data_IF_594964392763
#
_entry.id   IF_594964392763
#
_cell.length_a   1.000
_cell.length_b   1.000
_cell.length_c   1.000
_cell.angle_alpha   90.00
_cell.angle_beta   90.00
_cell.angle_gamma   90.00
#
_symmetry.space_group_name_H-M   'P 1'
#
loop_
_entity.id
_entity.type
_entity.pdbx_description
1 polymer ?
#
# COMPACT_ATOMS: atom_id res chain seq x y z
N UNK A 1 -1.88 -18.45 4.79
CA UNK A 1 -3.01 -17.52 4.82
C UNK A 1 -3.99 -18.13 6.12
N UNK A 2 -4.76 -17.44 7.03
CA UNK A 2 -5.45 -17.55 7.64
C UNK A 2 -6.69 -16.79 7.87
N UNK A 3 -7.72 -17.32 7.15
CA UNK A 3 -9.15 -17.11 7.27
C UNK A 3 -9.68 -17.05 8.45
N UNK A 4 -10.31 -15.39 8.41
CA UNK A 4 -11.52 -15.05 9.79
C UNK A 4 -12.56 -14.75 9.34
N UNK A 5 -13.50 -14.78 10.23
CA UNK A 5 -15.17 -14.43 10.14
C UNK A 5 -15.41 -13.22 8.76
N UNK A 6 -16.43 -13.77 7.98
CA UNK A 6 -16.72 -11.98 7.01
C UNK A 6 -15.99 -12.45 5.88
N UNK A 7 -15.10 -13.10 5.88
CA UNK A 7 -13.91 -13.16 4.63
C UNK A 7 -13.02 -12.44 5.23
N UNK A 8 -12.53 -11.62 5.80
CA UNK A 8 -11.32 -11.29 6.74
C UNK A 8 -10.30 -12.24 6.67
N UNK A 9 -8.64 -11.91 6.69
CA UNK A 9 -7.93 -12.63 6.39
C UNK A 9 -6.55 -12.08 6.82
N UNK A 10 -5.62 -12.53 7.77
CA UNK A 10 -4.23 -12.40 7.38
C UNK A 10 -3.24 -13.33 7.04
N UNK A 11 -2.42 -12.82 6.34
CA UNK A 11 -1.52 -13.46 5.45
C UNK A 11 -0.24 -13.00 5.55
N UNK A 12 0.00 -13.86 6.41
CA UNK A 12 1.98 -14.02 6.76
C UNK A 12 2.86 -13.37 5.47
N UNK A 13 3.74 -12.88 6.05
CA UNK A 13 5.31 -12.73 5.33
C UNK A 13 5.52 -14.16 4.49
N UNK A 14 5.36 -13.98 3.27
CA UNK A 14 6.00 -15.05 1.90
C UNK A 14 6.70 -14.65 0.92
N UNK A 15 7.29 -15.54 0.47
CA UNK A 15 8.37 -15.39 -0.54
C UNK A 15 7.86 -14.42 -1.89
N UNK A 16 8.58 -14.02 -2.81
CA UNK A 16 7.98 -13.15 -4.05
C UNK A 16 8.08 -14.45 -4.91
N UNK A 17 6.78 -14.99 -5.20
CA UNK A 17 6.59 -15.54 -5.88
C UNK A 17 6.80 -15.88 -7.75
N UNK A 18 6.26 -14.41 -7.87
CA UNK A 18 6.55 -13.91 -9.65
C UNK A 18 7.46 -12.88 -10.06
N UNK A 19 8.12 -12.95 -11.10
CA UNK A 19 9.30 -11.91 -11.83
C UNK A 19 8.70 -11.63 -12.97
N UNK A 20 8.87 -10.34 -13.17
CA UNK A 20 8.86 -9.42 -14.20
C UNK A 20 9.87 -8.37 -14.72
N UNK A 21 10.97 -8.84 -15.47
CA UNK A 21 11.91 -8.04 -15.33
C UNK A 21 12.64 -7.81 -14.14
N UNK A 22 12.95 -6.71 -13.60
CA UNK A 22 13.52 -6.00 -12.52
C UNK A 22 12.75 -6.60 -11.22
N UNK A 23 11.18 -6.59 -11.76
CA UNK A 23 10.55 -6.54 -10.45
C UNK A 23 10.09 -8.06 -10.19
N UNK A 24 10.01 -8.60 -8.67
CA UNK A 24 9.78 -10.01 -7.83
C UNK A 24 8.46 -9.15 -7.19
N UNK A 25 7.67 -10.09 -7.38
CA UNK A 25 6.04 -9.67 -6.31
C UNK A 25 5.43 -11.01 -5.78
N UNK A 26 4.49 -10.81 -4.88
CA UNK A 26 3.60 -11.57 -4.50
C UNK A 26 2.03 -10.99 -4.66
N UNK A 27 1.09 -11.64 -4.47
CA UNK A 27 0.23 -10.59 -4.30
C UNK A 27 -0.75 -11.38 -3.44
N UNK A 28 -0.85 -10.65 -1.82
CA UNK A 28 -1.42 -11.33 -1.08
C UNK A 28 -2.40 -10.83 -0.79
N UNK A 29 -3.48 -9.64 -1.48
CA UNK A 29 -4.63 -9.39 -1.05
C UNK A 29 -5.30 -9.31 -2.59
N UNK A 30 -6.18 -9.99 -3.25
CA UNK A 30 -6.48 -9.68 -4.69
C UNK A 30 -8.00 -10.30 -4.33
N UNK A 31 -8.60 -10.32 -5.35
CA UNK A 31 -10.30 -11.04 -5.75
C UNK A 31 -9.89 -12.81 -5.86
N UNK A 32 -9.01 -13.27 -6.12
CA UNK A 32 -8.50 -14.71 -5.59
C UNK A 32 -9.06 -15.31 -4.18
N UNK A 33 -8.91 -14.15 -3.38
CA UNK A 33 -9.49 -14.48 -2.11
C UNK A 33 -10.44 -13.69 -1.22
N UNK A 34 -11.41 -13.19 -2.09
CA UNK A 34 -12.37 -12.18 -1.88
C UNK A 34 -12.29 -11.09 -1.69
N UNK A 35 -11.25 -10.44 -2.19
CA UNK A 35 -11.55 -9.06 -2.06
C UNK A 35 -12.51 -8.29 -3.52
N UNK A 36 -12.84 -7.38 -3.10
CA UNK A 36 -13.98 -7.03 -4.18
C UNK A 36 -13.65 -6.22 -5.67
N UNK A 37 -12.61 -5.12 -4.65
CA UNK A 37 -11.78 -3.65 -5.34
C UNK A 37 -10.67 -3.06 -5.20
N UNK A 38 -9.89 -4.23 -4.66
CA UNK A 38 -8.67 -3.32 -4.32
C UNK A 38 -7.78 -5.04 -4.24
N UNK A 39 -6.44 -4.63 -4.88
CA UNK A 39 -5.67 -6.02 -5.35
C UNK A 39 -4.17 -5.52 -3.92
N UNK A 40 -3.73 -5.78 -3.37
CA UNK A 40 -2.28 -5.36 -2.86
C UNK A 40 -1.01 -6.25 -3.26
N UNK A 41 -0.12 -5.57 -3.91
CA UNK A 41 1.62 -6.13 -4.20
C UNK A 41 2.32 -5.93 -3.27
N UNK A 42 3.30 -6.80 -2.94
CA UNK A 42 4.86 -6.75 -2.06
C UNK A 42 5.64 -7.23 -3.26
N UNK A 43 6.37 -5.96 -3.29
CA UNK A 43 7.36 -6.24 -4.71
C UNK A 43 8.89 -5.94 -3.86
N UNK A 44 9.77 -6.52 -4.54
CA UNK A 44 11.62 -6.38 -4.94
C UNK A 44 11.81 -5.98 -6.17
N UNK A 45 12.63 -4.59 -6.15
CA UNK A 45 12.97 -4.53 -7.33
C UNK A 45 14.90 -4.15 -7.10
N UNK A 46 14.74 -5.39 -7.94
CA UNK A 46 16.85 -5.67 -8.57
C UNK A 46 16.83 -4.32 -8.96
N UNK A 47 18.30 -4.30 -9.13
CA UNK A 47 19.22 -3.51 -10.07
C UNK A 47 18.59 -3.23 -11.35
N UNK A 48 18.80 -2.14 -12.08
CA UNK A 48 18.08 -1.54 -12.94
C UNK A 48 16.63 -1.31 -13.59
N UNK A 49 16.02 -1.15 -14.41
CA UNK A 49 15.13 -0.40 -14.63
C UNK A 49 13.58 -1.52 -15.44
N UNK A 50 12.44 -1.17 -14.29
CA UNK A 50 11.52 -2.08 -14.81
C UNK A 50 10.54 -1.57 -16.12
N UNK A 51 10.32 -3.03 -16.51
CA UNK A 51 8.91 -2.89 -17.00
C UNK A 51 8.12 -1.92 -17.55
N UNK A 52 7.86 -0.81 -18.51
CA UNK A 52 7.15 -0.12 -18.44
C UNK A 52 5.36 -0.41 -18.29
N UNK A 53 4.56 0.36 -17.75
CA UNK A 53 3.28 -0.69 -16.88
C UNK A 53 2.54 0.88 -17.18
N UNK A 54 1.05 0.54 -17.46
CA UNK A 54 -0.32 1.37 -16.91
C UNK A 54 -0.97 0.74 -16.79
N UNK A 55 -2.11 0.84 -15.77
CA UNK A 55 -3.59 0.83 -15.74
C UNK A 55 -4.20 1.83 -16.13
N UNK A 56 -5.59 0.98 -17.16
CA UNK A 56 -5.73 2.45 -17.96
C UNK A 56 -7.52 3.08 -17.07
N UNK A 57 -8.02 2.00 -16.50
CA UNK A 57 -8.91 2.77 -15.46
C UNK A 57 -8.65 2.60 -14.47
N UNK A 58 -7.47 2.28 -13.27
CA UNK A 58 -7.16 1.90 -11.70
C UNK A 58 -6.28 2.92 -11.58
N UNK A 59 -6.66 3.56 -10.24
CA UNK A 59 -5.94 4.24 -9.49
C UNK A 59 -4.48 3.32 -8.61
N UNK A 60 -3.42 3.06 -8.93
CA UNK A 60 -2.62 2.68 -7.58
C UNK A 60 -1.68 3.36 -6.96
N UNK A 61 -1.85 2.95 -5.64
CA UNK A 61 -0.75 3.81 -4.42
C UNK A 61 0.48 3.02 -3.84
N UNK A 62 1.56 3.90 -4.46
CA UNK A 62 3.03 3.02 -3.81
C UNK A 62 3.21 3.43 -2.52
N UNK A 63 3.76 2.91 -1.76
CA UNK A 63 4.95 2.63 -0.54
C UNK A 63 6.12 2.22 -0.54
N UNK A 64 7.08 2.71 -0.51
CA UNK A 64 8.11 2.57 -0.59
C UNK A 64 8.88 2.23 1.35
N UNK A 65 8.96 0.82 1.45
CA UNK A 65 9.10 -0.01 2.51
C UNK A 65 10.86 0.21 2.92
N UNK A 66 11.40 0.11 2.08
CA UNK A 66 13.07 0.29 2.10
C UNK A 66 13.78 0.23 0.83
N UNK A 67 14.79 0.83 0.80
CA UNK A 67 16.06 1.22 -0.57
C UNK A 67 15.51 2.59 -0.51
N UNK A 68 15.81 2.58 -1.82
CA UNK A 68 15.88 3.99 -2.68
C UNK A 68 15.95 3.71 -4.34
N UNK A 69 15.48 4.60 -5.09
CA UNK A 69 15.42 4.84 -6.30
C UNK A 69 14.62 5.84 -7.05
N UNK A 70 14.28 5.86 -7.95
CA UNK A 70 13.42 6.75 -9.13
C UNK A 70 12.20 5.89 -9.42
N UNK A 71 10.88 6.69 -9.55
CA UNK A 71 9.54 6.65 -10.26
C UNK A 71 9.40 7.79 -11.58
N UNK A 72 9.42 6.87 -12.57
CA UNK A 72 9.48 8.15 -13.92
C UNK A 72 7.22 7.75 -13.65
N UNK A 73 6.82 9.07 -14.25
CA UNK A 73 5.63 8.82 -14.40
C UNK A 73 5.31 9.71 -15.38
N UNK A 74 4.87 9.39 -16.73
CA UNK A 74 4.53 10.07 -17.90
C UNK A 74 6.07 10.82 -18.07
N UNK A 75 6.97 10.25 -17.84
CA UNK A 75 8.26 11.32 -18.16
C UNK A 75 8.90 12.42 -17.13
N UNK A 76 7.81 12.21 -15.95
CA UNK A 76 8.55 12.90 -14.97
C UNK A 76 9.38 12.08 -14.13
N UNK A 77 10.51 12.41 -13.19
CA UNK A 77 11.33 11.50 -12.00
C UNK A 77 10.62 12.12 -11.10
N UNK A 78 10.75 10.67 -9.92
CA UNK A 78 10.53 11.10 -8.96
C UNK A 78 11.48 10.39 -7.66
N UNK A 79 12.26 10.80 -6.96
CA UNK A 79 12.82 10.13 -5.82
C UNK A 79 11.90 9.31 -4.84
N UNK A 80 12.12 7.87 -4.97
CA UNK A 80 12.11 7.31 -3.61
C UNK A 80 12.99 7.01 -2.79
N UNK A 81 12.35 7.01 -1.59
CA UNK A 81 13.22 6.44 -0.50
C UNK A 81 12.12 5.94 0.66
N UNK A 82 12.54 5.40 1.88
CA UNK A 82 11.52 4.85 2.98
C UNK A 82 10.67 5.60 3.26
N UNK A 83 9.63 5.65 3.49
CA UNK A 83 8.18 6.62 3.85
C UNK A 83 7.82 7.38 2.30
N UNK A 84 8.29 7.44 1.01
CA UNK A 84 7.67 8.07 0.06
C UNK A 84 6.60 7.35 -0.22
N UNK A 85 5.40 7.89 -0.32
CA UNK A 85 4.27 7.55 -1.04
C UNK A 85 4.01 8.08 -2.16
N UNK A 86 3.25 7.24 -2.87
CA UNK A 86 3.45 7.95 -4.74
C UNK A 86 2.05 7.50 -5.11
N UNK A 87 1.30 8.46 -5.90
CA UNK A 87 0.38 8.22 -6.68
C UNK A 87 0.33 8.47 -7.99
N UNK A 88 -0.22 6.81 -8.76
CA UNK A 88 -0.25 6.82 -10.05
C UNK A 88 -1.83 6.80 -10.65
N UNK A 89 -2.15 8.11 -10.98
CA UNK A 89 -3.32 8.09 -11.92
C UNK A 89 -4.04 6.74 -12.77
N UNK A 90 -5.08 6.65 -13.25
CA UNK A 90 -5.48 5.81 -14.19
C UNK A 90 -5.07 6.53 -15.72
N UNK A 91 -4.34 5.24 -16.41
CA UNK A 91 -3.67 5.56 -17.64
C UNK A 91 -2.09 6.24 -17.68
N UNK A 92 -1.62 6.80 -16.85
CA UNK A 92 -0.30 7.02 -16.25
C UNK A 92 0.42 5.97 -17.10
N UNK A 93 1.69 5.97 -17.64
CA UNK A 93 2.54 4.96 -17.61
C UNK A 93 3.80 5.54 -16.77
N UNK A 94 4.28 4.19 -15.96
CA UNK A 94 4.73 4.36 -15.54
C UNK A 94 6.66 3.15 -15.21
N UNK A 95 7.55 3.36 -14.10
CA UNK A 95 8.31 2.64 -14.58
C UNK A 95 9.07 3.26 -13.59
N UNK A 96 9.90 2.17 -12.69
CA UNK A 96 10.68 1.87 -11.46
C UNK A 96 11.91 1.45 -11.90
N UNK A 97 13.17 2.65 -11.53
CA UNK A 97 14.23 2.62 -11.41
C UNK A 97 15.00 1.93 -10.09
N UNK A 98 15.69 1.06 -9.54
CA UNK A 98 16.77 0.82 -8.64
C UNK A 98 18.60 1.10 -9.24
N UNK A 99 18.86 2.41 -9.43
CA UNK A 99 20.16 2.92 -9.76
C UNK A 99 20.29 4.19 -8.44
N UNK A 100 21.67 3.69 -8.21
CA UNK A 100 22.32 5.26 -7.52
C UNK A 100 22.36 6.52 -8.75
N UNK A 101 22.83 7.53 -8.41
CA UNK A 101 23.54 8.53 -9.14
C UNK A 101 24.28 8.72 -9.58
N UNK A 102 25.30 7.04 -9.89
CA UNK A 102 26.40 6.86 -10.42
C UNK A 102 26.29 5.45 -11.44
N UNK A 103 25.15 6.04 -11.46
CA UNK A 103 23.98 4.08 -12.33
C UNK A 103 24.41 3.18 -12.18
N UNK A 104 24.64 2.65 -10.48
CA UNK A 104 25.04 1.52 -9.84
C UNK A 104 23.42 0.83 -9.38
N UNK A 105 23.48 -0.17 -9.19
CA UNK A 105 22.48 -1.00 -8.12
C UNK A 105 23.12 -1.34 -7.10
N UNK A 106 21.66 -0.72 -6.43
CA UNK A 106 21.73 -0.08 -4.69
C UNK A 106 20.98 -1.26 -3.83
N UNK A 107 20.94 -1.78 -2.58
CA UNK A 107 19.91 -2.82 -1.84
C UNK A 107 18.84 -2.59 -2.58
N UNK A 108 18.00 -3.98 -2.95
CA UNK A 108 16.74 -4.16 -3.16
C UNK A 108 15.86 -3.13 -2.82
N UNK A 109 15.22 -2.44 -3.30
CA UNK A 109 14.06 -1.37 -3.56
C UNK A 109 12.78 -2.65 -3.13
N UNK A 110 12.50 -1.86 -2.08
CA UNK A 110 11.42 -2.63 -1.73
C UNK A 110 9.67 -1.78 -1.15
N UNK A 111 8.65 -2.14 -1.61
CA UNK A 111 7.62 -1.30 -2.33
C UNK A 111 6.17 -2.37 -2.13
N UNK A 112 5.29 -1.67 -1.48
CA UNK A 112 3.91 -2.19 -1.10
C UNK A 112 2.91 -1.00 -2.11
N UNK A 113 2.03 -1.61 -2.93
CA UNK A 113 1.38 -1.18 -3.77
C UNK A 113 -0.09 -1.85 -3.69
N UNK A 114 -0.98 -1.01 -3.71
CA UNK A 114 -2.63 -1.21 -4.14
C UNK A 114 -3.25 -0.74 -5.22
N UNK A 115 -3.91 -1.56 -6.20
CA UNK A 115 -4.54 -1.22 -7.37
C UNK A 115 -5.78 -1.26 -6.77
N UNK A 116 -6.89 0.14 -7.46
CA UNK A 116 -8.15 -0.07 -7.46
C UNK A 116 -8.65 0.59 -8.64
N UNK A 117 -9.53 -0.27 -9.18
CA UNK A 117 -9.60 -1.46 -8.95
C UNK A 117 -8.88 -2.91 -9.28
N UNK A 118 -8.93 -3.66 -8.69
CA UNK A 118 -7.36 -4.81 -9.08
C UNK A 118 -7.23 -4.52 -10.85
N UNK A 119 -5.87 -5.10 -11.13
CA UNK A 119 -5.53 -4.22 -12.60
C UNK A 119 -5.62 -5.40 -13.43
N UNK A 120 -6.79 -6.18 -13.74
CA UNK A 120 -6.95 -6.96 -14.53
C UNK A 120 -6.86 -6.81 -16.19
N UNK A 121 -6.93 -5.25 -16.12
CA UNK A 121 -6.56 -4.57 -17.67
C UNK A 121 -4.89 -4.10 -17.32
N UNK A 122 -4.18 -4.43 -16.83
CA UNK A 122 -2.78 -3.61 -16.82
C UNK A 122 -2.35 -4.09 -17.92
N UNK A 123 -1.64 -3.57 -18.72
CA UNK A 123 -0.24 -3.36 -19.51
C UNK A 123 0.95 -3.34 -19.07
N UNK A 124 1.59 -3.96 -19.43
CA UNK A 124 3.17 -3.85 -19.31
C UNK A 124 4.08 -4.51 -20.32
N UNK A 125 5.22 -3.99 -20.46
CA UNK A 125 6.11 -3.86 -21.21
C UNK A 125 5.63 -2.99 -22.63
N UNK A 126 5.11 -2.19 -22.10
CA UNK A 126 4.84 -1.18 -23.17
C UNK A 126 5.89 -0.11 -23.42
N UNK A 127 5.06 1.15 -24.29
CA UNK A 127 6.68 2.15 -24.36
C UNK A 127 6.68 2.93 -23.73
N UNK A 128 7.87 3.30 -22.87
CA UNK A 128 8.02 3.86 -21.89
C UNK A 128 7.62 6.05 -22.58
N UNK A 129 7.34 6.82 -21.22
CA UNK A 129 7.52 8.11 -21.93
C UNK A 129 8.38 8.48 -21.82
N UNK A 130 9.47 8.84 -22.50
CA UNK A 130 11.09 9.50 -22.16
C UNK A 130 10.71 11.16 -21.84
N UNK A 131 9.85 11.71 -22.20
CA UNK A 131 9.87 13.07 -22.45
C UNK A 131 8.16 13.69 -21.62
N UNK A 132 7.97 14.43 -20.50
CA UNK A 132 6.98 14.85 -20.03
C UNK A 132 5.84 15.64 -21.14
N UNK A 133 4.42 15.54 -20.83
CA UNK A 133 4.05 16.24 -22.04
C UNK A 133 3.77 17.61 -21.52
N UNK A 134 4.34 18.36 -20.31
CA UNK A 134 4.12 19.93 -20.01
C UNK A 134 5.45 19.58 -19.06
N UNK A 135 5.63 21.31 -18.97
CA UNK A 135 6.73 21.56 -18.37
C UNK A 135 6.35 21.46 -16.85
N UNK A 136 5.43 21.37 -16.32
CA UNK A 136 4.84 21.63 -14.98
C UNK A 136 5.04 20.04 -14.12
N UNK A 137 5.80 19.54 -13.72
CA UNK A 137 5.83 18.64 -12.78
C UNK A 137 4.37 18.23 -12.22
N UNK A 138 3.67 17.51 -11.95
CA UNK A 138 2.83 17.28 -11.02
C UNK A 138 2.90 16.65 -10.00
N UNK A 139 1.95 16.75 -8.92
CA UNK A 139 2.16 16.37 -7.67
C UNK A 139 1.89 14.78 -7.56
N UNK A 140 2.76 14.06 -7.01
CA UNK A 140 2.72 13.08 -6.70
C UNK A 140 2.92 12.02 -5.80
N UNK A 141 3.88 12.38 -5.12
CA UNK A 141 4.29 11.78 -4.10
C UNK A 141 4.39 12.74 -2.75
N UNK A 142 4.28 11.91 -1.44
CA UNK A 142 4.07 12.63 -0.24
C UNK A 142 5.52 11.40 0.43
N UNK A 143 5.78 12.84 1.60
CA UNK A 143 7.15 11.84 2.27
C UNK A 143 6.58 12.00 3.38
N UNK A 144 6.42 10.81 4.32
CA UNK A 144 5.85 9.75 5.18
C UNK A 144 6.03 11.01 6.69
N UNK A 145 7.28 11.50 6.50
CA UNK A 145 8.05 12.35 7.54
C UNK A 145 7.65 13.89 7.51
N UNK A 146 7.10 14.10 6.35
CA UNK A 146 7.12 15.58 5.99
C UNK A 146 5.09 16.19 6.43
N UNK A 147 4.49 15.21 6.54
CA UNK A 147 3.02 15.28 6.83
C UNK A 147 2.64 14.85 8.59
N UNK A 148 2.01 15.84 9.53
CA UNK A 148 1.42 16.04 10.76
C UNK A 148 0.57 14.53 10.80
N UNK A 149 0.85 13.98 11.99
CA UNK A 149 -0.17 13.08 12.77
C UNK A 149 -1.45 13.58 12.97
N UNK A 150 -2.35 12.62 12.66
CA UNK A 150 -3.70 13.16 12.86
C UNK A 150 -4.23 12.01 14.43
N UNK A 151 -4.28 12.38 15.53
CA UNK A 151 -4.80 11.70 16.45
C UNK A 151 -5.94 10.94 16.30
N UNK A 152 -6.57 9.85 17.28
CA UNK A 152 -7.67 9.29 16.64
C UNK A 152 -7.36 8.08 18.12
N UNK A 153 -8.03 8.59 19.09
CA UNK A 153 -8.24 8.31 20.38
C UNK A 153 -6.41 8.28 20.75
N UNK A 154 -6.45 7.36 21.01
CA UNK A 154 -4.76 6.38 21.74
C UNK A 154 -4.01 6.60 20.48
N UNK A 155 -4.22 6.54 19.20
CA UNK A 155 -3.78 6.02 18.32
C UNK A 155 -3.58 7.25 17.03
N UNK A 156 -2.46 7.13 16.41
CA UNK A 156 -2.51 8.02 15.60
C UNK A 156 -2.48 7.91 13.70
N UNK A 157 -2.12 8.96 13.06
CA UNK A 157 -2.64 8.63 11.70
C UNK A 157 -1.79 9.51 10.94
N UNK A 158 -1.52 9.34 9.72
CA UNK A 158 -0.80 10.21 8.80
C UNK A 158 -1.51 9.82 7.34
N UNK A 159 -2.81 10.95 7.08
CA UNK A 159 -2.75 10.46 5.09
C UNK A 159 -1.49 11.15 4.35
N UNK A 160 -1.29 10.08 3.40
CA UNK A 160 -0.30 10.29 2.61
C UNK A 160 -0.80 10.62 1.42
N UNK A 161 -2.04 9.32 0.35
CA UNK A 161 -2.56 9.88 -0.81
C UNK A 161 -4.11 9.77 -0.12
N UNK A 162 -4.68 10.79 -0.88
CA UNK A 162 -6.26 10.90 -0.39
C UNK A 162 -6.36 12.08 -1.72
N UNK A 163 -7.50 12.35 -1.60
CA UNK A 163 -8.11 13.34 -3.07
C UNK A 163 -7.42 15.02 -2.79
N UNK A 164 -5.98 15.47 -1.91
CA UNK A 164 -5.32 16.41 -2.15
C UNK A 164 -5.00 15.89 -3.34
N UNK A 165 -4.03 15.10 -3.43
CA UNK A 165 -3.42 14.24 -4.34
C UNK A 165 -3.66 14.10 -5.60
N UNK A 166 -5.32 13.97 -5.76
CA UNK A 166 -5.96 13.91 -6.70
C UNK A 166 -6.37 11.83 -7.11
N UNK A 167 -6.38 11.48 -5.73
CA UNK A 167 -6.92 10.08 -5.48
C UNK A 167 -8.37 9.75 -5.29
N UNK A 168 -9.23 9.38 -5.69
CA UNK A 168 -10.34 9.79 -5.72
C UNK A 168 -11.49 8.25 -5.30
N UNK A 169 -10.08 7.24 -5.94
CA UNK A 169 -10.88 6.33 -5.10
C UNK A 169 -10.30 5.55 -4.16
N UNK A 170 -9.10 5.77 -3.39
CA UNK A 170 -8.58 5.04 -2.62
C UNK A 170 -7.90 6.28 -1.58
N UNK A 171 -7.76 5.65 -0.18
CA UNK A 171 -7.15 6.61 0.38
C UNK A 171 -6.09 5.34 1.54
N UNK A 172 -4.81 6.26 0.94
CA UNK A 172 -3.31 5.68 1.88
C UNK A 172 -3.18 6.60 3.21
N UNK A 173 -2.81 5.72 3.94
CA UNK A 173 -2.31 6.04 5.70
C UNK A 173 -1.46 5.41 6.29
N UNK A 174 -0.17 6.11 6.77
CA UNK A 174 0.73 5.15 7.87
C UNK A 174 -0.13 5.55 9.03
N UNK A 175 -0.75 4.33 9.79
CA UNK A 175 -0.86 4.19 11.46
C UNK A 175 -0.44 3.88 12.23
N UNK A 176 -0.31 4.04 13.06
CA UNK A 176 0.82 4.14 14.66
C UNK A 176 -0.68 3.48 15.75
N UNK A 177 0.08 2.62 16.39
CA UNK A 177 -0.99 1.57 17.50
C UNK A 177 -0.24 1.45 18.46
N UNK A 178 -0.41 2.01 20.20
CA UNK A 178 0.28 1.42 21.17
C UNK A 178 0.08 0.46 21.47
N UNK A 179 1.01 -0.41 22.32
CA UNK A 179 0.28 -1.74 23.33
C UNK A 179 -1.40 -1.96 23.81
N UNK A 180 -1.64 -2.30 23.34
CA UNK A 180 -3.07 -2.82 23.85
C UNK A 180 -4.50 -2.69 22.85
N UNK A 181 -5.38 -3.26 22.82
CA UNK A 181 -6.21 -3.64 21.76
C UNK A 181 -7.05 -2.59 21.71
N UNK A 182 -7.78 -2.00 20.68
CA UNK A 182 -8.94 -1.59 20.09
C UNK A 182 -10.50 -1.70 20.58
N UNK A 183 -11.34 -1.05 20.80
CA UNK A 183 -12.55 -1.71 20.71
C UNK A 183 -13.34 -2.39 19.46
N UNK A 184 -13.72 -2.99 19.35
CA UNK A 184 -14.35 -3.72 17.95
C UNK A 184 -15.29 -2.55 17.46
N UNK A 185 -15.40 -2.50 15.75
CA UNK A 185 -15.93 -1.75 15.39
C UNK A 185 -15.95 -2.30 13.74
N UNK A 186 -16.47 -1.81 12.77
CA UNK A 186 -16.52 -1.63 11.46
C UNK A 186 -16.61 -0.87 10.75
N UNK A 187 -16.24 -0.95 9.45
CA UNK A 187 -15.95 -0.17 8.13
C UNK A 187 -16.82 -0.48 6.89
N UNK A 188 -17.31 0.57 6.59
CA UNK A 188 -18.22 0.75 5.17
C UNK A 188 -17.51 0.54 3.98
N UNK A 189 -16.07 0.87 4.23
CA UNK A 189 -14.97 0.58 2.96
C UNK A 189 -14.37 -1.24 3.41
N UNK A 190 -13.89 -1.42 2.16
CA UNK A 190 -12.28 -2.70 2.11
C UNK A 190 -11.37 -2.14 2.51
N UNK A 191 -10.46 -2.79 3.36
CA UNK A 191 -9.14 -2.39 3.73
C UNK A 191 -7.88 -3.60 3.14
N UNK A 192 -6.68 -2.53 2.89
CA UNK A 192 -5.66 -3.66 3.10
C UNK A 192 -4.69 -3.25 3.91
N UNK A 193 -4.41 -3.77 4.85
CA UNK A 193 -3.63 -3.40 5.34
C UNK A 193 -1.79 -4.05 5.17
N UNK A 194 -0.68 -3.31 5.24
CA UNK A 194 0.53 -4.03 5.51
C UNK A 194 1.19 -3.75 6.50
N UNK A 195 1.64 -4.50 7.69
CA UNK A 195 2.45 -4.27 8.51
C UNK A 195 3.65 -3.83 8.20
N UNK A 196 4.28 -2.88 8.31
CA UNK A 196 5.64 -2.29 8.38
C UNK A 196 6.53 -3.13 9.98
N UNK A 197 5.98 -2.44 10.60
CA UNK A 197 6.57 -2.52 11.98
C UNK A 197 5.42 -3.06 13.36
N UNK A 198 6.34 -4.06 14.09
CA UNK A 198 5.62 -4.35 15.18
C UNK A 198 4.72 -6.19 14.92
N UNK A 199 3.74 -6.22 15.81
CA UNK A 199 3.43 -7.56 15.65
C UNK A 199 1.85 -7.64 16.85
N UNK A 200 1.19 -8.16 15.98
CA UNK A 200 -0.21 -8.58 17.11
C UNK A 200 -1.12 -9.32 16.98
N UNK A 201 -2.46 -8.79 16.63
CA UNK A 201 -3.49 -9.75 16.58
C UNK A 201 -4.76 -9.19 15.86
N UNK A 202 -5.05 -9.76 15.24
CA UNK A 202 -6.50 -9.21 14.63
C UNK A 202 -7.26 -10.07 15.08
N UNK A 203 -8.78 -9.29 15.99
CA UNK A 203 -10.02 -9.81 16.56
C UNK A 203 -11.49 -9.61 15.44
N UNK A 204 -12.00 -10.68 15.44
CA UNK A 204 -13.23 -10.48 14.93
C UNK A 204 -13.66 -11.55 15.50
N UNK A 205 -15.50 -11.45 15.27
CA UNK A 205 -16.26 -12.33 16.00
C UNK A 205 -16.17 -13.59 16.26
N UNK A 206 -15.83 -14.02 15.52
CA UNK A 206 -15.72 -16.06 15.19
C UNK A 206 -14.00 -16.32 15.75
N UNK A 207 -13.12 -15.51 15.86
CA UNK A 207 -12.05 -16.07 15.91
C UNK A 207 -10.79 -14.43 15.78
N UNK A 208 -9.66 -15.36 15.83
CA UNK A 208 -8.25 -14.20 15.70
C UNK A 208 -7.43 -14.94 15.31
N UNK A 209 -6.14 -14.04 14.42
CA UNK A 209 -5.02 -14.49 13.81
C UNK A 209 -4.11 -13.43 14.19
N UNK A 210 -3.13 -14.21 14.47
CA UNK A 210 -1.36 -13.13 14.70
C UNK A 210 -0.81 -12.62 13.42
N UNK A 211 -0.35 -11.69 13.22
CA UNK A 211 0.38 -10.61 12.84
C UNK A 211 1.63 -10.00 12.70
N UNK A 212 2.50 -10.01 11.93
CA UNK A 212 3.46 -9.22 12.23
C UNK A 212 4.24 -8.57 11.41
N UNK A 213 5.89 -7.69 11.30
CA UNK A 213 6.05 -7.15 10.33
C UNK A 213 6.63 -7.95 8.88
N UNK A 214 5.88 -7.52 7.77
CA UNK A 214 5.76 -8.22 6.08
C UNK A 214 4.43 -8.59 6.64
N UNK A 215 3.44 -8.71 7.19
CA UNK A 215 2.05 -9.69 7.34
C UNK A 215 1.41 -8.66 6.25
N UNK A 216 0.14 -9.19 5.64
CA UNK A 216 -0.97 -8.68 4.79
C UNK A 216 -2.35 -8.74 5.46
N UNK A 217 -3.25 -7.19 5.82
CA UNK A 217 -4.21 -7.91 6.50
C UNK A 217 -5.24 -7.69 5.52
N UNK A 218 -6.31 -7.98 5.40
CA UNK A 218 -7.62 -7.73 4.38
C UNK A 218 -8.83 -7.72 5.49
N UNK A 219 -9.54 -7.04 5.00
CA UNK A 219 -10.50 -6.20 6.05
C UNK A 219 -11.56 -6.06 5.04
N UNK A 220 -12.44 -6.81 4.61
CA UNK A 220 -14.12 -6.59 4.15
C UNK A 220 -14.90 -5.50 4.40
N UNK A 221 -15.66 -5.30 3.68
CA UNK A 221 -16.71 -4.54 4.55
C UNK A 221 -17.74 -4.67 5.33
N UNK A 222 -18.45 -3.92 6.43
CA UNK A 222 -19.09 -4.19 7.32
C UNK A 222 -18.64 -5.55 8.21
N UNK A 223 -17.18 -5.95 8.43
CA UNK A 223 -17.05 -6.95 9.37
C UNK A 223 -16.36 -6.52 10.55
N UNK A 224 -16.68 -6.75 11.53
CA UNK A 224 -16.32 -6.11 13.04
C UNK A 224 -15.15 -7.03 13.46
N UNK A 225 -14.16 -5.79 13.79
CA UNK A 225 -12.89 -6.02 13.85
C UNK A 225 -12.37 -5.48 14.76
N UNK A 226 -11.04 -5.25 15.36
CA UNK A 226 -9.96 -4.75 16.30
C UNK A 226 -8.54 -5.45 15.63
N UNK A 227 -8.00 -4.22 15.73
CA UNK A 227 -6.54 -4.71 16.00
C UNK A 227 -5.90 -4.72 17.43
N UNK A 228 -5.11 -5.35 18.04
CA UNK A 228 -4.28 -5.60 19.10
C UNK A 228 -2.67 -5.23 18.94
N UNK A 229 -2.51 -4.21 19.55
CA UNK A 229 -1.02 -4.55 19.61
C UNK A 229 -0.45 -5.74 21.01
N UNK A 230 0.11 -6.82 20.68
CA UNK A 230 0.50 -7.57 21.63
C UNK A 230 2.07 -7.78 21.97
N UNK A 231 3.00 -6.57 21.31
CA UNK A 231 4.26 -6.20 21.67
C UNK A 231 4.47 -4.79 22.34
N UNK A 232 5.51 -4.62 23.12
CA UNK A 232 6.05 -3.64 23.50
C UNK A 232 6.04 -2.65 23.13
N UNK A 233 6.52 -2.27 21.73
CA UNK A 233 6.29 -1.37 21.23
C UNK A 233 5.56 -0.86 19.92
N UNK A 234 5.04 0.45 19.72
CA UNK A 234 4.19 0.62 18.51
C UNK A 234 4.62 -0.32 17.22
N UNK A 235 3.18 -0.41 16.82
CA UNK A 235 3.27 -1.08 15.40
C UNK A 235 3.03 0.00 14.59
N UNK A 236 3.53 -0.05 13.27
CA UNK A 236 3.61 0.85 12.31
C UNK A 236 2.78 0.51 11.12
N UNK A 237 1.76 0.64 10.48
CA UNK A 237 1.00 -0.12 9.01
C UNK A 237 0.50 0.84 8.55
N UNK A 238 0.98 0.36 7.43
CA UNK A 238 -0.23 0.77 6.04
C UNK A 238 -1.11 0.39 5.29
N UNK A 239 -1.61 1.42 5.57
CA UNK A 239 -3.73 0.78 5.28
C UNK A 239 -4.18 1.86 3.74
N UNK A 240 -4.55 0.69 3.01
CA UNK A 240 -5.22 1.59 1.87
C UNK A 240 -6.43 1.05 2.03
N UNK A 241 -7.48 2.17 1.69
CA UNK A 241 -8.91 1.52 1.89
C UNK A 241 -10.15 2.16 0.43
N UNK A 242 -10.76 1.17 0.05
CA UNK A 242 -11.92 2.23 -1.29
C UNK A 242 -12.82 1.72 -0.81
N UNK A 243 -13.97 2.39 -0.77
CA UNK A 243 -14.28 3.87 -1.35
C UNK A 243 -13.31 4.55 -0.50
N UNK A 244 -12.55 5.80 -0.92
CA UNK A 244 -11.98 6.65 0.08
C UNK A 244 -12.62 7.45 1.08
N UNK A 245 -12.01 7.87 1.92
CA UNK A 245 -12.56 8.30 3.06
C UNK A 245 -11.38 8.91 4.21
N UNK A 246 -11.99 9.04 6.03
CA UNK A 246 -11.04 8.75 6.80
C UNK A 246 -10.47 7.70 7.33
N UNK A 247 -9.61 7.42 8.15
CA UNK A 247 -9.10 6.10 8.69
C UNK A 247 -9.91 5.89 10.27
N UNK A 248 -10.50 7.72 10.39
CA UNK A 248 -10.95 7.95 11.79
C UNK A 248 -12.53 7.41 11.76
N UNK A 249 -13.12 7.51 10.58
CA UNK A 249 -14.41 6.71 10.55
C UNK A 249 -14.86 5.54 11.17
N UNK A 250 -15.02 5.49 12.13
CA UNK A 250 -16.37 4.21 12.49
C UNK A 250 -17.65 4.23 12.84
N UNK A 251 -18.20 2.72 12.71
CA UNK A 251 -19.49 2.91 13.16
C UNK A 251 -20.00 1.81 14.03
N UNK A 252 -20.42 2.29 14.99
CA UNK A 252 -20.72 1.53 16.11
C UNK A 252 -22.45 1.72 15.79
N UNK A 253 -22.69 0.44 16.07
CA UNK A 253 -24.27 0.31 15.74
C UNK A 253 -24.75 0.32 17.05
#
# INVERSE_FOLDING_TARGET
MRALSGGAAVIQRGELTETEGTRRYRVPISRAMGARDIAQYVSSYSEGVSSARRNPVGEEVIYVVNGSGTCFIDGYSYALAPGTAVYIPPGSVYQIENLDDRGRGVSELGIVSVCCPEDEDSEVGIEPIVRPPQDTKPFRTVRENEVEAIAAGDRSFKLLVNQDIGAHRVTQFVGVIPPGRAPMHHHTYEEAIYVIEGEGRVHTEDGDAEFKAGSSIYLPRLVKHCLENTGSASIRLLGVFHPSGSPAARYDD
#
